data_IF_114694312992
#
_entry.id   IF_114694312992
#
_cell.length_a   1.000
_cell.length_b   1.000
_cell.length_c   1.000
_cell.angle_alpha   90.00
_cell.angle_beta   90.00
_cell.angle_gamma   90.00
#
_symmetry.space_group_name_H-M   'P 1'
#
loop_
_entity.id
_entity.type
_entity.pdbx_description
1 polymer ?
#
# COMPACT_ATOMS: atom_id res chain seq x y z
N UNK A 1 -19.71 8.20 -3.02
CA UNK A 1 -19.01 8.91 -3.29
C UNK A 1 -19.10 8.81 -5.04
N UNK A 2 -18.86 9.77 -6.16
CA UNK A 2 -18.98 9.22 -7.58
C UNK A 2 -17.50 9.89 -8.05
N UNK A 3 -16.62 8.90 -8.84
CA UNK A 3 -15.19 9.28 -9.10
C UNK A 3 -14.86 7.59 -9.62
N UNK A 4 -13.54 8.24 -9.75
CA UNK A 4 -12.39 6.72 -9.97
C UNK A 4 -12.46 6.06 -8.89
N UNK A 5 -12.53 4.71 -9.12
CA UNK A 5 -12.41 3.42 -8.40
C UNK A 5 -10.55 3.16 -8.65
N UNK A 6 -9.96 3.00 -7.68
CA UNK A 6 -9.11 2.48 -7.64
C UNK A 6 -8.68 1.23 -6.09
N UNK A 7 -8.11 0.04 -6.62
CA UNK A 7 -7.83 -0.94 -5.78
C UNK A 7 -6.28 -0.82 -5.15
N UNK A 8 -5.59 -0.93 -3.66
CA UNK A 8 -4.66 -1.03 -2.82
C UNK A 8 -4.69 -2.32 -1.91
N UNK A 9 -3.65 -3.20 -1.97
CA UNK A 9 -2.48 -4.45 -1.13
C UNK A 9 -1.63 -4.25 -1.21
N UNK A 10 -0.82 -4.65 -0.16
CA UNK A 10 0.09 -5.40 -0.20
C UNK A 10 0.31 -6.98 0.09
N UNK A 11 1.41 -6.98 0.33
CA UNK A 11 2.27 -8.46 1.00
C UNK A 11 1.28 -9.83 0.01
N UNK A 12 2.16 -10.17 -1.06
CA UNK A 12 1.15 -10.07 -2.13
C UNK A 12 1.34 -11.75 -2.78
N UNK A 13 2.68 -12.12 -3.23
CA UNK A 13 3.08 -13.43 -3.91
C UNK A 13 3.40 -14.28 -3.49
N UNK A 14 3.46 -15.26 -3.20
CA UNK A 14 4.01 -16.33 -2.26
C UNK A 14 5.48 -16.67 -3.29
N UNK A 15 6.06 -17.20 -2.85
CA UNK A 15 7.63 -17.98 -3.23
C UNK A 15 7.09 -19.00 -4.05
N UNK A 16 7.25 -19.45 -5.54
CA UNK A 16 6.78 -20.58 -6.19
C UNK A 16 7.16 -21.85 -5.63
N UNK A 17 8.71 -21.93 -4.92
CA UNK A 17 9.20 -23.13 -4.51
C UNK A 17 8.39 -23.26 -2.79
N UNK A 18 7.02 -22.29 -2.31
CA UNK A 18 6.50 -22.76 -0.86
C UNK A 18 5.83 -23.92 -1.12
N UNK A 19 6.00 -24.48 -0.10
CA UNK A 19 5.02 -26.01 -0.29
C UNK A 19 3.70 -25.84 -0.13
N UNK A 20 2.93 -24.28 0.35
CA UNK A 20 1.36 -23.84 0.45
C UNK A 20 1.65 -23.04 -0.73
N UNK A 21 1.87 -22.89 -1.76
CA UNK A 21 1.92 -22.54 -3.43
C UNK A 21 0.70 -22.39 -4.06
N UNK A 22 0.86 -24.09 -4.59
CA UNK A 22 -0.13 -24.46 -5.31
C UNK A 22 -0.75 -23.48 -6.70
N UNK A 23 0.27 -23.09 -7.04
CA UNK A 23 -0.18 -22.14 -8.61
C UNK A 23 -0.82 -20.59 -8.15
N UNK A 24 -0.21 -20.17 -6.63
CA UNK A 24 -1.14 -18.81 -6.58
C UNK A 24 -2.62 -19.49 -6.18
N UNK A 25 -2.95 -20.67 -5.76
CA UNK A 25 -4.07 -20.88 -5.13
C UNK A 25 -3.93 -20.55 -3.68
N UNK A 26 -3.27 -21.44 -3.42
CA UNK A 26 -3.13 -21.35 -1.81
C UNK A 26 -3.34 -22.39 -1.00
N UNK A 27 -3.33 -22.79 -0.03
CA UNK A 27 -3.66 -23.66 1.35
C UNK A 27 -3.77 -23.12 2.54
N UNK A 28 -5.03 -23.17 2.96
CA UNK A 28 -5.29 -22.62 4.27
C UNK A 28 -5.55 -21.24 4.46
N UNK A 29 -4.20 -20.60 5.16
CA UNK A 29 -4.65 -19.28 4.91
C UNK A 29 -3.28 -18.80 4.94
N UNK A 30 -2.87 -18.97 3.49
CA UNK A 30 -1.48 -18.53 2.67
C UNK A 30 -1.45 -18.39 1.38
N UNK A 31 -0.97 -17.82 0.89
CA UNK A 31 -0.43 -18.12 -0.58
C UNK A 31 -1.55 -17.90 -1.50
N UNK A 32 -2.56 -17.24 -1.28
CA UNK A 32 -3.94 -16.59 -1.62
C UNK A 32 -4.11 -15.62 -2.76
N UNK A 33 -2.60 -15.10 -3.58
CA UNK A 33 -2.71 -14.18 -4.38
C UNK A 33 -3.39 -14.06 -5.60
N UNK A 34 -3.96 -15.35 -5.86
CA UNK A 34 -4.91 -15.54 -7.13
C UNK A 34 -6.06 -15.17 -6.99
N UNK A 35 -6.73 -15.64 -5.69
CA UNK A 35 -7.88 -14.86 -5.07
C UNK A 35 -8.12 -13.60 -5.10
N UNK A 36 -6.94 -13.19 -4.29
CA UNK A 36 -7.07 -11.26 -4.64
C UNK A 36 -7.11 -11.38 -5.71
N UNK A 37 -6.01 -11.35 -6.72
CA UNK A 37 -6.28 -10.53 -8.36
C UNK A 37 -7.46 -11.15 -8.74
N UNK A 38 -8.43 -12.17 -8.98
CA UNK A 38 -9.51 -12.63 -9.03
C UNK A 38 -10.91 -11.33 -8.94
N UNK A 39 -10.77 -11.04 -7.65
CA UNK A 39 -11.65 -9.52 -7.17
C UNK A 39 -10.81 -8.20 -8.06
N UNK A 40 -9.23 -8.24 -8.67
CA UNK A 40 -8.99 -7.35 -9.28
C UNK A 40 -9.52 -6.94 -10.04
N UNK A 41 -9.06 -8.15 -11.21
CA UNK A 41 -9.78 -8.33 -12.56
C UNK A 41 -10.96 -7.90 -12.62
N UNK A 42 -12.17 -8.47 -11.89
CA UNK A 42 -13.70 -8.48 -11.55
C UNK A 42 -13.74 -6.71 -11.08
N UNK A 43 -13.18 -6.47 -10.93
CA UNK A 43 -13.00 -4.73 -10.08
C UNK A 43 -13.40 -3.80 -11.42
N UNK A 44 -12.91 -3.66 -12.13
CA UNK A 44 -12.95 -2.78 -13.61
C UNK A 44 -11.91 -1.24 -12.76
N UNK A 45 -10.52 -1.72 -11.93
CA UNK A 45 -9.90 0.07 -11.39
C UNK A 45 -9.14 0.42 -12.49
N UNK A 46 -9.58 1.82 -12.70
CA UNK A 46 -8.66 2.56 -13.38
C UNK A 46 -6.61 2.62 -12.72
N UNK A 47 -6.89 2.22 -11.67
CA UNK A 47 -5.15 1.73 -11.68
C UNK A 47 -5.31 0.59 -10.12
N UNK A 48 -3.78 0.20 -9.93
CA UNK A 48 -3.84 -0.65 -8.88
C UNK A 48 -2.90 -0.40 -7.99
N UNK A 49 -2.71 -0.09 -6.70
CA UNK A 49 -1.71 0.60 -5.79
C UNK A 49 -0.84 -1.07 -4.96
N UNK A 50 0.03 -1.39 -5.37
CA UNK A 50 0.54 -2.52 -4.87
C UNK A 50 1.78 -1.74 -3.51
N UNK A 51 1.14 -1.97 -2.17
CA UNK A 51 1.66 -1.87 -0.80
C UNK A 51 3.21 -2.40 -0.29
N UNK A 52 3.97 -2.55 -1.44
CA UNK A 52 5.56 -3.41 -1.11
C UNK A 52 4.95 -4.86 -1.43
N UNK A 53 6.01 -5.53 -0.72
CA UNK A 53 5.78 -6.87 -0.95
C UNK A 53 4.85 -7.91 -1.69
N UNK A 54 5.93 -7.40 -3.01
CA UNK A 54 4.85 -8.05 -4.20
C UNK A 54 4.74 -9.38 -5.11
N UNK A 55 6.31 -9.52 -4.20
CA UNK A 55 6.64 -11.01 -4.26
C UNK A 55 7.88 -11.66 -3.60
N UNK A 56 7.47 -12.26 -2.24
CA UNK A 56 8.47 -13.09 -2.01
C UNK A 56 9.39 -14.80 -2.20
N UNK A 57 10.23 -14.81 -1.76
CA UNK A 57 10.79 -13.97 -0.34
C UNK A 57 11.73 -12.94 -0.66
N UNK A 58 12.59 -13.24 -1.62
CA UNK A 58 13.74 -11.90 -1.96
C UNK A 58 13.41 -11.17 -3.07
N UNK A 59 11.64 -10.77 -3.89
CA UNK A 59 11.34 -10.28 -4.98
C UNK A 59 12.56 -10.75 -6.24
N UNK A 60 12.81 -11.93 -6.20
CA UNK A 60 13.75 -12.29 -7.81
C UNK A 60 13.18 -12.70 -8.83
N UNK A 61 13.20 -11.64 -9.73
CA UNK A 61 12.87 -11.31 -11.46
C UNK A 61 11.95 -13.01 -11.60
N UNK A 62 12.61 -14.03 -11.55
CA UNK A 62 12.17 -15.50 -12.05
C UNK A 62 10.93 -15.59 -11.25
N UNK A 63 11.05 -15.25 -9.88
CA UNK A 63 9.66 -15.60 -8.91
C UNK A 63 8.60 -14.62 -9.15
N UNK A 64 8.73 -13.19 -9.66
CA UNK A 64 7.55 -12.40 -10.49
C UNK A 64 7.41 -13.24 -11.76
N UNK A 65 8.03 -13.60 -12.61
CA UNK A 65 7.24 -14.48 -13.57
C UNK A 65 6.35 -15.59 -13.44
N UNK A 66 6.91 -16.33 -12.27
CA UNK A 66 6.26 -17.87 -11.93
C UNK A 66 5.26 -17.56 -10.93
N UNK A 67 5.20 -16.10 -10.15
CA UNK A 67 3.83 -16.44 -9.04
C UNK A 67 3.29 -14.84 -9.17
N UNK A 68 3.84 -14.14 -9.32
CA UNK A 68 3.16 -12.84 -9.80
C UNK A 68 2.68 -12.38 -10.53
N UNK A 69 3.05 -12.89 -11.74
CA UNK A 69 2.67 -12.66 -12.89
C UNK A 69 1.39 -12.96 -13.77
N UNK A 70 1.21 -14.69 -13.34
CA UNK A 70 0.03 -15.57 -13.48
C UNK A 70 -1.12 -15.02 -12.40
N UNK A 71 -1.14 -14.15 -11.50
CA UNK A 71 -2.10 -13.74 -10.78
C UNK A 71 -2.53 -12.13 -10.65
N UNK A 72 -1.60 -11.25 -9.72
CA UNK A 72 -2.02 -10.10 -10.08
C UNK A 72 -0.68 -9.40 -11.31
N UNK A 73 -0.01 -9.66 -11.92
CA UNK A 73 0.41 -9.51 -13.47
C UNK A 73 -0.59 -9.58 -14.32
N UNK A 74 -1.62 -9.87 -14.34
CA UNK A 74 -2.92 -9.91 -14.97
C UNK A 74 -3.92 -8.02 -14.84
N UNK A 75 -3.19 -7.66 -13.82
CA UNK A 75 -3.86 -5.98 -14.33
C UNK A 75 -2.69 -5.17 -13.90
N UNK A 76 -1.15 -5.94 -14.28
CA UNK A 76 0.06 -4.81 -14.47
C UNK A 76 -0.17 -3.74 -15.09
N UNK A 77 -0.83 -3.42 -16.92
CA UNK A 77 -0.90 -2.04 -17.13
C UNK A 77 -1.57 -1.01 -16.45
N UNK A 78 -2.44 -1.54 -15.64
CA UNK A 78 -2.96 -0.17 -14.30
C UNK A 78 -2.38 -0.07 -13.51
N UNK A 79 -1.23 -0.90 -12.74
CA UNK A 79 -0.33 -1.33 -11.44
C UNK A 79 0.65 0.10 -11.12
N UNK A 80 0.60 0.73 -10.12
CA UNK A 80 1.38 1.30 -9.75
C UNK A 80 2.22 0.89 -8.47
N UNK A 81 3.53 0.54 -8.20
CA UNK A 81 3.92 -0.38 -7.75
C UNK A 81 4.81 0.54 -6.17
N UNK A 82 4.54 0.45 -5.45
CA UNK A 82 5.64 0.44 -4.37
C UNK A 82 6.38 -0.59 -3.94
N UNK A 83 8.11 -0.40 -3.69
CA UNK A 83 8.49 -1.70 -2.93
C UNK A 83 8.23 -2.13 -1.44
N UNK A 84 8.66 -3.34 -1.24
CA UNK A 84 8.66 -3.02 0.20
C UNK A 84 10.33 -4.13 0.37
N UNK A 85 9.97 -4.40 1.85
CA UNK A 85 11.25 -5.21 2.25
C UNK A 85 11.71 -6.21 1.49
N UNK A 86 11.08 -7.04 1.30
CA UNK A 86 11.04 -8.26 0.42
C UNK A 86 11.61 -8.13 -1.02
N UNK A 87 11.42 -6.64 -2.22
CA UNK A 87 11.72 -6.98 -2.88
C UNK A 87 13.62 -6.38 -3.03
N UNK A 88 13.69 -5.89 -1.53
CA UNK A 88 15.60 -5.41 -1.42
C UNK A 88 16.10 -6.26 -0.39
N UNK A 89 15.57 -7.71 -0.39
CA UNK A 89 16.51 -8.62 -0.39
C UNK A 89 17.49 -9.07 -1.49
N UNK A 90 16.93 -9.11 -2.94
CA UNK A 90 17.56 -8.90 -3.90
C UNK A 90 18.07 -7.37 -3.86
N UNK A 91 19.22 -7.35 -4.28
CA UNK A 91 20.63 -6.47 -4.38
C UNK A 91 19.61 -5.19 -4.94
N UNK A 92 19.63 -3.94 -4.73
CA UNK A 92 19.22 -3.11 -5.43
C UNK A 92 17.51 -2.81 -5.97
N UNK A 93 17.05 -4.11 -5.06
CA UNK A 93 15.57 -4.86 -5.85
C UNK A 93 15.65 -5.00 -7.54
N UNK A 94 16.49 -5.36 -7.93
CA UNK A 94 16.61 -5.45 -9.13
C UNK A 94 15.37 -6.26 -10.09
N UNK A 95 15.34 -7.44 -9.21
CA UNK A 95 13.65 -8.09 -9.77
C UNK A 95 12.85 -7.57 -9.52
N UNK A 96 12.51 -6.87 -9.08
CA UNK A 96 10.86 -5.57 -9.18
C UNK A 96 11.19 -4.51 -10.25
N UNK A 97 12.37 -3.57 -10.54
CA UNK A 97 12.59 -3.06 -11.20
C UNK A 97 12.36 -3.60 -12.61
N UNK A 98 13.20 -4.37 -12.49
CA UNK A 98 12.98 -5.00 -14.29
C UNK A 98 11.63 -6.25 -14.32
N UNK A 99 11.05 -5.99 -13.80
CA UNK A 99 9.44 -6.78 -13.73
C UNK A 99 8.55 -4.96 -13.85
N UNK A 100 8.90 -4.66 -13.47
CA UNK A 100 7.62 -3.52 -13.37
C UNK A 100 8.15 -2.18 -14.09
N UNK A 101 9.41 -2.46 -15.00
CA UNK A 101 9.88 -0.84 -15.47
C UNK A 101 9.39 0.15 -15.11
N UNK A 102 9.42 0.93 -16.06
CA UNK A 102 8.91 2.75 -16.06
C UNK A 102 7.72 2.59 -14.93
N UNK A 103 6.62 1.27 -14.67
CA UNK A 103 5.54 1.96 -13.63
C UNK A 103 6.13 1.77 -11.99
N UNK A 104 7.67 1.48 -12.03
CA UNK A 104 8.03 1.69 -10.87
C UNK A 104 8.78 2.98 -10.63
N UNK A 105 8.74 3.93 -11.35
CA UNK A 105 9.85 4.93 -11.43
C UNK A 105 11.38 4.97 -11.72
N UNK A 106 12.02 5.77 -11.14
CA UNK A 106 13.97 5.52 -11.34
C UNK A 106 14.21 4.65 -10.15
N UNK A 107 14.77 3.63 -10.73
CA UNK A 107 15.51 2.51 -9.74
C UNK A 107 15.97 3.06 -8.92
N UNK A 108 16.71 4.21 -9.01
CA UNK A 108 17.93 4.75 -7.84
C UNK A 108 17.30 5.89 -6.70
N UNK A 109 15.87 5.75 -7.06
CA UNK A 109 14.56 6.24 -6.04
C UNK A 109 13.50 5.39 -5.38
N UNK A 110 13.07 4.75 -6.03
CA UNK A 110 11.91 3.89 -5.90
C UNK A 110 10.61 5.14 -5.15
N UNK A 111 10.58 6.26 -5.84
CA UNK A 111 9.46 6.88 -4.82
C UNK A 111 8.71 7.93 -6.19
N UNK A 112 8.14 8.00 -6.32
CA UNK A 112 7.59 9.17 -7.66
C UNK A 112 5.59 9.35 -7.44
N UNK A 113 5.44 10.25 -8.10
CA UNK A 113 3.95 10.88 -8.66
C UNK A 113 3.34 10.85 -9.61
N UNK A 114 1.74 10.75 -9.28
CA UNK A 114 1.48 10.68 -10.78
C UNK A 114 -0.24 11.51 -9.76
N UNK A 115 -0.67 12.11 -11.57
CA UNK A 115 -2.19 12.42 -10.95
C UNK A 115 -3.07 11.27 -11.37
N UNK A 116 -4.58 11.73 -10.96
CA UNK A 116 -5.70 10.22 -11.03
C UNK A 116 -7.46 10.93 -11.32
N UNK A 117 -7.67 11.88 -11.81
CA UNK A 117 -8.71 13.16 -11.89
C UNK A 117 -8.19 14.48 -11.01
N UNK A 118 -8.63 14.10 -9.60
CA UNK A 118 -8.79 15.80 -9.17
C UNK A 118 -7.82 15.37 -7.83
N UNK A 119 -6.98 14.04 -7.96
CA UNK A 119 -5.69 13.44 -6.69
C UNK A 119 -4.91 13.33 -7.33
N UNK A 120 -4.00 13.85 -6.54
CA UNK A 120 -2.66 13.46 -6.38
C UNK A 120 -1.96 12.35 -5.67
N UNK A 121 -1.77 11.33 -6.46
CA UNK A 121 -1.19 10.00 -5.80
C UNK A 121 0.75 10.22 -5.57
N UNK A 122 1.03 9.62 -4.47
CA UNK A 122 2.14 9.72 -4.24
C UNK A 122 3.04 8.06 -3.94
N UNK A 123 4.07 7.68 -4.67
CA UNK A 123 4.34 6.69 -4.59
C UNK A 123 5.49 7.03 -3.27
N UNK A 124 6.40 6.49 -2.35
CA UNK A 124 7.65 6.59 -1.56
C UNK A 124 8.46 5.01 -1.04
N UNK A 125 9.21 5.31 -0.84
CA UNK A 125 10.06 4.41 -1.06
C UNK A 125 10.68 4.06 0.65
N UNK A 126 9.46 3.15 1.52
CA UNK A 126 10.03 2.84 3.24
C UNK A 126 11.39 2.27 3.21
N UNK A 127 12.01 1.97 2.24
CA UNK A 127 13.34 1.38 2.28
C UNK A 127 14.62 2.43 2.81
N UNK A 128 14.55 3.00 3.67
CA UNK A 128 15.11 4.31 3.80
C UNK A 128 16.48 4.12 3.58
N UNK A 129 17.28 2.97 4.19
CA UNK A 129 18.67 2.42 3.83
C UNK A 129 18.84 2.35 2.06
N UNK A 130 18.21 2.05 1.37
CA UNK A 130 18.01 2.03 -0.39
C UNK A 130 18.28 3.56 -0.95
N UNK A 131 17.46 4.62 -0.15
CA UNK A 131 16.99 5.73 -0.77
C UNK A 131 17.76 6.93 0.11
N UNK A 132 19.16 6.69 0.80
CA UNK A 132 19.86 8.37 1.66
C UNK A 132 18.58 8.35 2.66
N UNK A 133 18.00 7.68 3.27
CA UNK A 133 17.17 8.32 4.30
C UNK A 133 15.58 8.72 4.54
N UNK A 134 15.11 8.36 5.09
CA UNK A 134 13.68 8.53 5.12
C UNK A 134 13.47 10.03 6.43
N UNK A 135 14.02 10.01 6.90
CA UNK A 135 14.09 11.82 8.17
C UNK A 135 13.90 12.78 7.36
N UNK A 136 13.68 13.98 8.13
CA UNK A 136 13.72 15.30 7.67
C UNK A 136 14.83 15.43 6.78
N UNK A 137 14.91 16.23 5.94
CA UNK A 137 15.89 16.80 5.09
C UNK A 137 16.65 15.91 4.43
N UNK A 138 16.23 14.76 4.07
CA UNK A 138 16.44 13.20 3.40
C UNK A 138 16.46 13.78 1.76
N UNK A 139 17.10 13.27 1.10
CA UNK A 139 16.91 13.58 -0.35
C UNK A 139 15.29 13.28 -0.80
N UNK A 140 14.33 12.57 -0.43
CA UNK A 140 12.84 11.69 -0.25
C UNK A 140 12.19 12.76 -0.26
N UNK A 141 12.38 13.33 1.08
CA UNK A 141 11.75 13.83 2.14
C UNK A 141 11.38 14.99 1.59
N UNK A 142 12.63 15.47 0.63
CA UNK A 142 12.59 17.10 0.73
C UNK A 142 11.90 17.31 -1.04
N UNK A 143 12.10 16.03 -1.79
CA UNK A 143 11.15 15.55 -2.82
C UNK A 143 10.01 15.63 -2.65
N UNK A 144 9.39 14.86 -1.71
CA UNK A 144 8.34 14.72 -1.17
C UNK A 144 7.46 16.77 -0.87
N UNK A 145 8.42 17.05 -0.53
CA UNK A 145 7.48 18.62 0.07
C UNK A 145 7.79 19.38 -1.10
N UNK A 146 8.15 19.29 -2.35
CA UNK A 146 8.40 20.10 -3.08
C UNK A 146 7.25 19.62 -4.67
N UNK A 147 7.22 18.33 -4.27
CA UNK A 147 6.29 17.73 -5.72
C UNK A 147 4.72 18.05 -4.62
N UNK A 148 4.47 17.87 -3.63
CA UNK A 148 3.31 18.52 -3.03
C UNK A 148 2.86 19.96 -3.12
N UNK A 149 3.73 20.95 -2.87
CA UNK A 149 3.81 22.93 -3.37
C UNK A 149 3.86 22.33 -4.89
N UNK A 150 4.22 21.93 -5.57
CA UNK A 150 3.97 22.24 -7.52
C UNK A 150 2.86 21.14 -7.16
N UNK A 151 2.29 20.71 -7.00
CA UNK A 151 0.95 19.83 -7.35
C UNK A 151 0.02 20.02 -6.29
N UNK A 152 -1.12 21.27 -6.58
CA UNK A 152 -1.73 21.75 -5.24
C UNK A 152 -2.97 20.84 -6.02
N UNK A 153 -3.74 19.68 -5.46
CA UNK A 153 -4.36 18.85 -5.88
C UNK A 153 -5.66 19.21 -4.99
N UNK A 154 -7.12 18.97 -5.25
CA UNK A 154 -8.32 19.03 -3.99
C UNK A 154 -7.95 17.70 -3.31
N UNK A 155 -7.59 16.50 -3.28
CA UNK A 155 -7.24 15.58 -2.38
C UNK A 155 -5.99 15.10 -2.97
N UNK A 156 -4.94 14.23 -1.91
CA UNK A 156 -3.80 13.58 -1.70
C UNK A 156 -3.67 12.17 -0.89
N UNK A 157 -3.49 11.60 -1.93
CA UNK A 157 -3.43 9.95 -1.54
C UNK A 157 -1.82 9.73 -1.43
N UNK A 158 -1.08 9.15 -0.20
CA UNK A 158 0.11 8.98 -0.20
C UNK A 158 0.49 7.33 0.23
N UNK A 159 0.99 6.29 -0.58
CA UNK A 159 1.26 5.09 -0.37
C UNK A 159 3.47 4.93 -0.02
N UNK A 160 3.25 3.37 0.78
CA UNK A 160 4.55 2.90 0.43
C UNK A 160 4.25 1.60 1.26
N UNK A 161 5.54 0.55 1.54
CA UNK A 161 5.40 -0.06 2.49
C UNK A 161 5.05 -0.13 4.27
N UNK A 162 5.77 -0.03 4.57
CA UNK A 162 6.23 0.17 6.32
C UNK A 162 4.71 1.18 7.20
N UNK A 163 4.25 0.53 7.93
CA UNK A 163 3.23 1.35 8.83
C UNK A 163 4.06 2.51 9.19
N UNK A 164 3.27 4.08 9.55
CA UNK A 164 4.06 4.53 10.46
C UNK A 164 2.69 4.17 11.98
N UNK A 165 1.86 3.78 11.85
CA UNK A 165 0.77 3.36 12.64
C UNK A 165 0.78 1.93 12.79
N UNK A 166 0.23 0.52 13.26
CA UNK A 166 -0.06 -0.59 13.14
C UNK A 166 -0.06 -1.04 14.77
N UNK A 167 -1.00 -1.99 14.62
CA UNK A 167 -1.65 -2.80 15.83
C UNK A 167 -0.81 -3.62 15.26
N UNK A 168 -0.16 -4.78 14.29
CA UNK A 168 0.12 -6.04 13.33
C UNK A 168 1.66 -6.33 14.62
N UNK A 169 2.08 -7.39 14.40
CA UNK A 169 3.42 -7.84 14.63
C UNK A 169 4.20 -6.94 14.66
N UNK A 170 4.67 -6.07 13.65
CA UNK A 170 5.89 -5.14 13.29
C UNK A 170 5.22 -4.06 14.05
N UNK A 171 4.40 -3.61 14.44
CA UNK A 171 3.46 -2.45 14.74
C UNK A 171 4.07 -1.32 14.32
N UNK A 172 4.00 -0.30 15.09
CA UNK A 172 4.02 1.50 14.85
C UNK A 172 5.51 1.85 14.86
N UNK A 173 5.75 2.42 12.96
CA UNK A 173 7.58 3.21 13.06
C UNK A 173 7.91 4.11 13.06
N UNK A 174 8.04 4.90 13.88
CA UNK A 174 8.37 6.43 13.79
C UNK A 174 9.09 7.23 13.26
N UNK A 175 10.01 6.30 12.17
CA UNK A 175 11.26 6.53 10.90
C UNK A 175 10.21 7.03 9.91
N UNK A 176 8.98 6.95 9.69
CA UNK A 176 8.48 7.95 8.67
C UNK A 176 7.44 8.75 8.87
N UNK A 177 7.87 9.23 10.39
CA UNK A 177 7.24 10.60 11.14
C UNK A 177 7.78 11.61 9.92
N UNK A 178 8.65 11.76 9.50
CA UNK A 178 8.80 12.84 8.45
C UNK A 178 7.75 12.89 7.55
N UNK A 179 7.74 11.88 6.79
CA UNK A 179 6.27 11.92 5.79
C UNK A 179 4.92 12.28 6.38
N UNK A 180 4.80 11.71 6.96
CA UNK A 180 3.62 11.86 8.01
C UNK A 180 3.73 13.59 8.16
N UNK A 181 4.86 14.17 8.67
CA UNK A 181 4.70 15.68 8.77
C UNK A 181 4.35 16.68 7.35
N UNK A 182 5.31 16.43 6.68
CA UNK A 182 5.00 16.30 5.24
C UNK A 182 4.05 16.87 4.71
N UNK A 183 2.90 15.48 4.82
CA UNK A 183 1.70 15.12 4.11
C UNK A 183 0.64 15.99 5.18
N UNK A 184 0.59 15.80 6.27
CA UNK A 184 0.06 16.42 7.00
C UNK A 184 0.18 18.06 6.83
N UNK A 185 1.17 18.55 7.03
CA UNK A 185 1.04 19.87 6.39
C UNK A 185 0.73 20.74 5.35
N UNK A 186 0.51 19.54 4.57
CA UNK A 186 0.17 19.95 2.65
C UNK A 186 -1.25 19.71 3.14
N UNK A 187 -1.96 19.16 4.03
CA UNK A 187 -2.94 18.91 4.20
C UNK A 187 -4.01 17.57 3.76
N UNK A 188 -2.85 16.43 3.19
CA UNK A 188 -3.49 15.49 2.42
C UNK A 188 -3.91 14.36 3.20
N UNK A 189 -5.16 13.51 2.55
CA UNK A 189 -6.05 12.59 3.36
C UNK A 189 -5.67 11.17 3.65
N UNK A 190 -5.19 10.37 2.86
CA UNK A 190 -5.25 9.63 2.82
C UNK A 190 -3.10 8.17 3.18
N UNK A 191 -3.30 7.31 3.93
CA UNK A 191 -1.64 7.03 3.60
C UNK A 191 -2.19 5.38 3.54
N UNK A 192 -1.86 4.66 2.77
CA UNK A 192 -1.78 3.56 2.49
C UNK A 192 -0.22 2.76 2.73
N UNK A 193 -0.66 1.28 3.55
CA UNK A 193 1.09 1.10 3.67
C UNK A 193 0.38 -0.58 3.79
N UNK A 194 1.13 -1.63 3.82
CA UNK A 194 1.21 -2.91 3.70
C UNK A 194 2.21 -3.50 5.52
N UNK A 195 2.76 -4.65 4.86
CA UNK A 195 3.85 -5.14 5.58
C UNK A 195 3.32 -5.66 6.88
N UNK A 196 2.77 -5.64 7.68
CA UNK A 196 1.85 -6.09 8.87
C UNK A 196 0.45 -6.70 7.93
N UNK A 197 0.50 -8.15 7.80
CA UNK A 197 -0.53 -9.37 6.88
C UNK A 197 -1.49 -9.12 7.74
N UNK A 198 -2.35 -7.82 7.73
CA UNK A 198 -3.44 -7.48 7.98
C UNK A 198 -4.43 -7.13 7.35
N UNK A 199 -5.60 -6.73 7.77
CA UNK A 199 -6.18 -5.15 7.68
C UNK A 199 -6.62 -4.17 8.82
N UNK A 200 -6.07 -2.97 8.83
CA UNK A 200 -6.48 -2.15 10.06
C UNK A 200 -6.69 -0.77 9.02
N UNK A 201 -7.94 0.07 9.30
CA UNK A 201 -8.33 1.21 9.55
C UNK A 201 -7.72 2.08 10.51
N UNK A 202 -7.46 3.72 11.18
CA UNK A 202 -7.37 4.61 11.83
C UNK A 202 -8.35 5.56 11.61
N UNK A 203 -8.48 6.01 12.90
CA UNK A 203 -8.96 7.64 12.21
C UNK A 203 -7.82 8.47 12.09
N UNK A 204 -8.41 10.13 11.53
CA UNK A 204 -7.83 10.19 11.02
C UNK A 204 -7.20 11.33 11.84
N UNK A 205 -5.85 11.36 11.96
CA UNK A 205 -4.90 11.71 12.92
C UNK A 205 -3.66 12.25 12.86
N UNK A 206 -2.88 13.25 13.43
CA UNK A 206 -2.26 13.86 13.19
C UNK A 206 -0.76 12.55 13.01
N UNK A 207 0.53 13.59 12.55
CA UNK A 207 1.90 12.86 12.92
C UNK A 207 2.29 12.33 13.84
N UNK A 208 2.18 12.80 15.68
CA UNK A 208 2.11 12.54 16.83
C UNK A 208 1.39 11.29 17.21
N UNK A 209 0.11 10.68 16.00
CA UNK A 209 -1.05 9.83 16.68
C UNK A 209 -1.95 10.30 17.35
N UNK A 210 -2.72 11.48 17.39
CA UNK A 210 -3.72 12.46 18.13
C UNK A 210 -4.20 12.63 17.17
N UNK A 211 -5.99 12.35 17.38
CA UNK A 211 -7.32 12.09 16.33
C UNK A 211 -7.26 13.77 16.36
N UNK A 212 -7.19 13.76 14.66
CA UNK A 212 -7.63 15.02 14.15
C UNK A 212 -8.82 14.49 13.02
N UNK A 213 -10.07 14.99 13.86
CA UNK A 213 -10.77 15.05 12.33
C UNK A 213 -11.16 15.54 11.40
N UNK A 214 -10.48 16.57 11.55
CA UNK A 214 -10.76 17.86 10.75
C UNK A 214 -9.55 18.24 9.59
N UNK A 215 -8.10 17.52 10.07
CA UNK A 215 -7.23 18.16 9.67
C UNK A 215 -6.23 16.63 9.51
N UNK A 216 -6.55 15.57 9.78
CA UNK A 216 -5.91 14.42 10.55
C UNK A 216 -5.86 13.58 8.82
N UNK A 217 -4.52 13.10 9.04
CA UNK A 217 -4.32 11.70 7.69
C UNK A 217 -5.20 10.37 8.38
N UNK A 218 -6.34 10.14 7.08
CA UNK A 218 -6.73 8.59 7.38
C UNK A 218 -5.85 7.23 6.85
N UNK A 219 -5.24 6.81 8.02
CA UNK A 219 -3.69 5.30 7.18
C UNK A 219 -4.99 4.12 7.13
N UNK A 220 -4.54 3.12 6.21
CA UNK A 220 -5.23 1.78 6.28
C UNK A 220 -3.79 1.09 5.87
N UNK A 221 -3.85 0.30 6.56
CA UNK A 221 -2.82 -1.23 6.67
C UNK A 221 -3.21 -2.04 5.69
N UNK A 222 -3.14 -2.67 4.71
CA UNK A 222 -3.88 -3.23 3.94
C UNK A 222 -2.61 -4.48 3.32
N UNK A 223 -1.90 -5.31 4.36
CA UNK A 223 -0.75 -6.39 3.97
C UNK A 223 -1.66 -7.95 3.66
N UNK A 224 -3.06 -7.82 3.51
CA UNK A 224 -3.73 -8.77 2.76
C UNK A 224 -3.63 -9.21 1.75
N UNK A 225 -2.85 -9.17 1.14
CA UNK A 225 -3.13 -9.27 -0.70
C UNK A 225 -2.64 -10.68 -1.16
N UNK A 226 -2.07 -11.25 -0.12
CA UNK A 226 -1.68 -13.17 -0.51
C UNK A 226 -1.22 -13.84 0.14
N UNK A 227 -0.08 -13.23 0.55
CA UNK A 227 0.90 -13.90 1.10
C UNK A 227 0.62 -15.18 2.21
N UNK A 228 0.23 -14.43 3.61
CA UNK A 228 0.04 -14.76 5.00
C UNK A 228 -1.34 -14.15 5.76
N UNK A 229 -1.77 -14.41 7.02
CA UNK A 229 -2.41 -13.50 7.41
C UNK A 229 -1.70 -13.68 8.99
N UNK A 230 -1.67 -12.63 9.60
CA UNK A 230 -0.85 -12.52 10.60
C UNK A 230 -1.59 -11.41 11.96
N UNK A 231 -1.92 -12.79 13.55
CA UNK A 231 -2.53 -11.57 14.68
C UNK A 231 -1.84 -9.98 14.94
N UNK A 232 -3.18 -9.39 15.22
CA UNK A 232 -2.64 -8.26 15.67
C UNK A 232 -2.10 -8.55 17.33
N UNK A 233 -1.02 -7.76 17.89
CA UNK A 233 -0.12 -7.64 18.68
C UNK A 233 -0.78 -7.01 19.87
N UNK A 234 -1.08 -5.27 19.89
CA UNK A 234 -1.34 -4.43 20.75
C UNK A 234 -2.18 -3.69 19.79
N UNK A 235 -3.25 -3.81 20.44
CA UNK A 235 -4.44 -2.45 19.77
C UNK A 235 -3.89 -1.30 20.20
N UNK A 236 -3.84 -0.22 19.01
CA UNK A 236 -3.60 1.46 18.61
C UNK A 236 -4.51 2.24 19.07
N UNK A 237 -4.30 3.34 20.08
CA UNK A 237 -5.22 4.36 19.82
C UNK A 237 -5.44 4.98 18.63
N UNK A 238 -6.65 4.82 18.03
CA UNK A 238 -7.47 5.17 17.19
C UNK A 238 -7.49 4.43 15.64
N UNK A 239 -7.15 3.18 16.32
CA UNK A 239 -7.35 1.73 15.42
C UNK A 239 -9.56 1.82 15.30
N UNK A 240 -10.02 1.93 14.41
CA UNK A 240 -11.35 1.83 14.18
C UNK A 240 -11.92 0.86 13.72
N UNK A 241 -10.89 -0.46 12.69
CA UNK A 241 -11.55 -1.83 12.53
C UNK A 241 -10.28 -2.22 12.01
N UNK A 242 -10.29 -3.93 12.46
CA UNK A 242 -8.96 -4.73 12.46
C UNK A 242 -9.64 -5.67 11.82
N UNK A 243 -8.91 -6.82 10.47
CA UNK A 243 -8.95 -8.02 10.17
C UNK A 243 -8.17 -8.74 10.15
N UNK A 244 -7.75 -9.93 10.62
CA UNK A 244 -6.35 -10.76 10.30
C UNK A 244 -7.12 -12.45 9.94
N UNK A 245 -8.28 -12.26 9.04
CA UNK A 245 -8.79 -13.39 9.01
C UNK A 245 -9.27 -13.35 7.32
N UNK A 246 -9.24 -12.47 6.63
CA UNK A 246 -9.48 -11.98 5.40
C UNK A 246 -8.56 -11.75 4.59
N UNK A 247 -8.29 -12.57 3.20
CA UNK A 247 -7.34 -11.80 2.42
C UNK A 247 -8.31 -11.03 1.53
N UNK A 248 -8.12 -9.70 0.74
CA UNK A 248 -9.02 -8.96 0.29
C UNK A 248 -7.94 -7.80 -0.57
N UNK A 249 -8.58 -6.71 -0.78
CA UNK A 249 -8.38 -5.67 -1.72
C UNK A 249 -9.16 -4.44 -0.79
N UNK A 250 -8.51 -3.46 -0.84
CA UNK A 250 -9.27 -1.77 -0.18
C UNK A 250 -9.18 -1.01 -1.38
N UNK A 251 -11.12 -1.57 -1.66
CA UNK A 251 -11.38 -0.40 -2.57
C UNK A 251 -11.51 1.10 -2.68
N UNK A 252 -10.74 1.75 -2.60
CA UNK A 252 -10.81 3.50 -3.00
C UNK A 252 -12.20 4.01 -3.85
N UNK A 253 -12.33 4.78 -3.81
CA UNK A 253 -13.49 5.68 -4.86
C UNK A 253 -13.03 7.24 -4.32
N UNK A 254 -12.20 7.80 -5.36
CA UNK A 254 -11.54 8.88 -4.93
C UNK A 254 -12.56 10.22 -6.33
N UNK A 255 -13.61 10.58 -5.31
CA UNK A 255 -14.52 11.73 -6.01
C UNK A 255 -13.62 13.44 -6.00
N UNK A 256 -14.05 13.97 -6.36
CA UNK A 256 -13.80 15.32 -6.61
C UNK A 256 -13.48 16.34 -5.38
N UNK A 257 -13.56 15.54 -4.41
CA UNK A 257 -13.82 16.44 -3.02
C UNK A 257 -13.54 15.69 -1.41
N UNK A 258 -14.05 14.28 -2.58
CA UNK A 258 -14.70 13.31 -1.15
C UNK A 258 -14.05 11.89 -1.83
N UNK A 259 -13.61 10.92 -0.59
CA UNK A 259 -13.64 9.70 -1.15
C UNK A 259 -14.19 8.68 -0.43
N UNK A 260 -14.55 7.49 -0.75
CA UNK A 260 -15.51 5.94 -0.26
C UNK A 260 -14.20 5.00 -0.05
N UNK A 261 -14.60 4.49 1.37
CA UNK A 261 -13.18 2.92 0.50
C UNK A 261 -14.19 1.99 1.12
N UNK A 262 -13.93 0.71 0.51
CA UNK A 262 -14.36 -0.72 1.37
C UNK A 262 -13.51 -1.92 0.85
N UNK A 263 -13.30 -2.19 1.89
CA UNK A 263 -12.92 -3.74 1.57
C UNK A 263 -13.53 -4.75 1.34
N UNK A 264 -12.63 -5.58 0.11
CA UNK A 264 -12.90 -6.19 -0.73
C UNK A 264 -12.71 -7.58 -0.17
N UNK A 265 -13.26 -8.58 0.45
CA UNK A 265 -12.56 -9.67 0.76
C UNK A 265 -12.39 -10.89 -0.91
N UNK A 266 -11.62 -11.15 -1.22
CA UNK A 266 -11.85 -12.85 -1.89
C UNK A 266 -11.95 -13.65 -1.39
N UNK A 267 -11.39 -13.77 0.48
CA UNK A 267 -11.08 -14.91 1.21
C UNK A 267 -12.03 -14.55 2.60
N UNK A 268 -12.90 -15.29 2.95
CA UNK A 268 -13.19 -14.80 4.16
C UNK A 268 -14.14 -13.86 4.43
N UNK A 269 -14.87 -13.50 5.32
CA UNK A 269 -16.35 -12.63 5.23
C UNK A 269 -16.04 -10.96 5.81
N UNK A 270 -15.20 -10.29 6.23
CA UNK A 270 -14.97 -9.40 6.89
C UNK A 270 -15.00 -7.88 5.86
N UNK A 271 -16.02 -6.98 5.92
CA UNK A 271 -16.01 -5.58 5.47
C UNK A 271 -15.83 -4.42 6.32
N UNK A 272 -15.23 -3.85 5.49
CA UNK A 272 -15.07 -2.12 6.09
C UNK A 272 -15.89 -1.32 5.07
N UNK A 273 -16.64 -0.15 5.45
CA UNK A 273 -16.71 0.62 4.63
C UNK A 273 -17.03 1.81 4.91
N UNK A 274 -16.92 3.01 4.31
CA UNK A 274 -17.06 4.37 4.55
C UNK A 274 -17.19 5.30 3.33
N UNK A 275 -17.17 6.75 3.54
CA UNK A 275 -16.83 7.70 3.18
C UNK A 275 -16.64 9.05 4.14
N UNK A 276 -15.64 10.01 3.39
CA UNK A 276 -15.49 11.31 4.12
C UNK A 276 -15.27 12.39 3.23
N UNK A 277 -15.58 13.42 3.17
CA UNK A 277 -14.88 14.64 2.18
C UNK A 277 -13.28 15.28 2.44
N UNK A 278 -12.76 15.35 1.46
CA UNK A 278 -11.25 16.23 1.51
C UNK A 278 -11.22 17.33 2.35
N UNK A 279 -10.43 17.50 2.94
CA UNK A 279 -10.10 18.82 4.19
C UNK A 279 -9.62 20.08 2.86
#
# INVERSE_FOLDING_TARGET
VKGVRIAAAGDIACDPGSEFFADGRGTGSTCRQLATSNTLVRGHYASVLTLGDTQYEDGAYEKFVASYDPSWGRVKSITKPAPGNHEYESSGATGYYRYFGRAAGDPRKGYYSFDLGRWHLIALNSNCAAVAGCGVGSPQEQWLRRDLAAHPAACTLAYWHHPRFSSGLHGSDSTYRAFWQALYGAGAEVVLSGHDHDYERFAAQTPSGDRDARRGLRQFVVGSGGKDLRPFSTVRANSEAQDATSFGVLQLTLGAGAYAWRFRPSVGAFTDSGSTRCH
#
